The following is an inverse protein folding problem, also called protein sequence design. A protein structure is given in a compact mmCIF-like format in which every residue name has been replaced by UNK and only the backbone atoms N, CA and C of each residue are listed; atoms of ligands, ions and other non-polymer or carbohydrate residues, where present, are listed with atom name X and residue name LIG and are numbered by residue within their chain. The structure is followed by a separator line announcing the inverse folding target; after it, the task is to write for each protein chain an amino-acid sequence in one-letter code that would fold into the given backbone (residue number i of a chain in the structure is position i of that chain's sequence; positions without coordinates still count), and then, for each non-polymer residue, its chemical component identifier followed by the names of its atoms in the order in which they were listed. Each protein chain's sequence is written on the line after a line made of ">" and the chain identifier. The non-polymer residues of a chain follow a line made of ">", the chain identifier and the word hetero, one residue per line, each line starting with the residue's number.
data_IF_221749076514
#
_entry.id   IF_221749076514
#
_cell.length_a   1.000
_cell.length_b   1.000
_cell.length_c   1.000
_cell.angle_alpha   90.00
_cell.angle_beta   90.00
_cell.angle_gamma   90.00
#
_symmetry.space_group_name_H-M   'P 1'
#
loop_
_entity.id
_entity.type
_entity.pdbx_description
1 polymer ?
#
# COMPACT_ATOMS: atom_id res chain seq x y z
N UNK A 1 26.89 5.79 -20.06
CA UNK A 1 26.02 6.07 -19.00
C UNK A 1 24.59 6.66 -19.11
N UNK A 2 24.35 7.35 -20.00
CA UNK A 2 23.11 7.70 -20.63
C UNK A 2 22.04 6.24 -20.80
N UNK A 3 22.73 5.07 -21.98
CA UNK A 3 21.92 4.38 -22.42
C UNK A 3 21.77 3.33 -21.52
N UNK A 4 22.56 3.41 -20.09
CA UNK A 4 22.29 2.27 -18.75
C UNK A 4 20.96 3.11 -18.11
N UNK A 5 21.56 4.49 -17.56
CA UNK A 5 20.27 4.97 -17.16
C UNK A 5 18.86 4.69 -18.03
N UNK A 6 18.83 4.68 -19.53
CA UNK A 6 17.19 4.82 -19.93
C UNK A 6 17.09 3.26 -19.68
N UNK A 7 18.00 1.99 -19.84
CA UNK A 7 17.55 1.37 -19.74
C UNK A 7 16.58 0.26 -17.94
N UNK A 8 17.52 1.37 -17.30
CA UNK A 8 16.75 1.41 -15.72
C UNK A 8 15.38 2.64 -15.68
N UNK A 9 15.10 3.24 -16.58
CA UNK A 9 14.06 3.68 -16.55
C UNK A 9 13.16 2.79 -17.79
N UNK A 10 13.46 2.46 -18.21
CA UNK A 10 12.41 1.59 -19.04
C UNK A 10 12.02 0.33 -18.32
N UNK A 11 12.98 -0.52 -17.73
CA UNK A 11 12.35 -1.42 -16.69
C UNK A 11 11.39 -1.13 -15.45
N UNK A 12 11.45 0.44 -15.18
CA UNK A 12 10.58 0.78 -13.84
C UNK A 12 9.32 0.85 -14.49
N UNK A 13 9.43 1.17 -15.97
CA UNK A 13 7.97 1.62 -16.33
C UNK A 13 7.42 0.33 -17.00
N UNK A 14 7.99 -0.83 -16.82
CA UNK A 14 7.65 -2.00 -17.59
C UNK A 14 6.92 -2.31 -16.09
N UNK A 15 7.57 -2.73 -14.99
CA UNK A 15 7.28 -2.94 -13.60
C UNK A 15 6.01 -2.44 -13.28
N UNK A 16 6.15 -1.05 -13.54
CA UNK A 16 5.33 -0.36 -12.94
C UNK A 16 3.68 -0.29 -13.97
N UNK A 17 3.67 -1.04 -15.22
CA UNK A 17 2.84 -1.66 -16.14
C UNK A 17 2.16 -2.83 -15.59
N UNK A 18 3.01 -3.41 -15.22
CA UNK A 18 2.68 -5.14 -14.83
C UNK A 18 1.97 -5.27 -13.36
N UNK A 19 2.50 -4.24 -12.68
CA UNK A 19 1.56 -3.55 -11.35
C UNK A 19 0.05 -3.37 -11.70
N UNK A 20 0.12 -2.59 -12.00
CA UNK A 20 -1.41 -1.69 -12.79
C UNK A 20 -2.03 -2.77 -13.34
N UNK A 21 -1.16 -3.03 -14.59
CA UNK A 21 -2.44 -4.78 -15.15
C UNK A 21 -2.34 -6.09 -13.53
N UNK A 22 -1.80 -6.33 -13.07
CA UNK A 22 -1.97 -6.88 -12.01
C UNK A 22 -3.46 -6.58 -11.54
N UNK A 23 -3.20 -5.05 -11.18
CA UNK A 23 -4.12 -4.78 -10.04
C UNK A 23 -5.43 -4.52 -10.85
N UNK A 24 -5.83 -4.42 -12.04
CA UNK A 24 -7.10 -4.32 -12.59
C UNK A 24 -6.97 -6.00 -12.98
N UNK A 25 -6.75 -6.43 -13.23
CA UNK A 25 -7.36 -8.17 -13.30
C UNK A 25 -7.53 -8.72 -11.77
N UNK A 26 -6.82 -8.25 -10.53
CA UNK A 26 -7.44 -8.87 -9.44
C UNK A 26 -8.71 -7.80 -9.48
N UNK A 27 -9.00 -6.68 -9.78
CA UNK A 27 -10.36 -5.99 -9.17
C UNK A 27 -11.12 -6.33 -10.29
N UNK A 28 -11.33 -7.30 -11.74
CA UNK A 28 -12.14 -7.93 -12.28
C UNK A 28 -12.35 -9.01 -11.14
N UNK A 29 -11.48 -10.07 -10.82
CA UNK A 29 -11.83 -11.03 -10.26
C UNK A 29 -12.38 -11.15 -9.16
N UNK A 30 -12.03 -9.48 -8.18
CA UNK A 30 -12.89 -9.48 -6.87
C UNK A 30 -14.49 -9.01 -7.49
N UNK A 31 -14.22 -8.35 -8.13
CA UNK A 31 -16.04 -7.56 -8.95
C UNK A 31 -16.54 -9.22 -8.81
N UNK A 32 -16.11 -10.04 -9.31
CA UNK A 32 -16.70 -11.56 -10.27
C UNK A 32 -16.98 -12.15 -9.12
N UNK A 33 -16.23 -12.27 -8.10
CA UNK A 33 -16.16 -13.40 -6.74
C UNK A 33 -17.37 -12.37 -5.73
N UNK A 34 -17.47 -11.20 -5.65
CA UNK A 34 -18.36 -10.47 -5.23
C UNK A 34 -20.04 -10.86 -5.70
N UNK A 35 -19.97 -10.72 -7.12
CA UNK A 35 -21.07 -10.88 -7.43
C UNK A 35 -21.57 -12.46 -7.92
N UNK A 36 -21.01 -13.14 -8.02
CA UNK A 36 -21.48 -14.64 -8.06
C UNK A 36 -21.43 -15.07 -6.44
N UNK A 37 -20.81 -14.29 -5.55
CA UNK A 37 -21.49 -14.59 -4.06
C UNK A 37 -22.79 -14.16 -3.93
N UNK A 38 -23.04 -13.50 -4.13
CA UNK A 38 -24.50 -12.87 -3.97
C UNK A 38 -25.43 -13.55 -5.13
N UNK A 39 -25.19 -13.86 -5.96
CA UNK A 39 -26.14 -13.79 -6.95
C UNK A 39 -27.00 -15.58 -6.79
N UNK A 40 -26.41 -16.14 -5.72
CA UNK A 40 -27.52 -17.64 -5.38
C UNK A 40 -28.25 -16.73 -4.15
N UNK A 41 -28.61 -15.76 -3.48
CA UNK A 41 -28.49 -15.24 -2.21
C UNK A 41 -28.10 -14.29 -1.34
N UNK A 42 -28.59 -14.23 -0.48
CA UNK A 42 -27.36 -12.70 0.91
C UNK A 42 -27.95 -14.29 2.09
N UNK A 43 -26.69 -15.12 2.57
CA UNK A 43 -26.81 -15.92 3.05
C UNK A 43 -25.45 -15.98 3.83
N UNK A 44 -24.88 -16.89 4.98
CA UNK A 44 -24.05 -16.99 5.24
C UNK A 44 -22.70 -17.18 4.13
N UNK A 45 -22.92 -18.10 2.77
CA UNK A 45 -21.94 -17.80 1.98
C UNK A 45 -21.81 -17.21 1.30
N UNK A 46 -22.80 -15.83 1.02
CA UNK A 46 -23.10 -14.67 0.01
C UNK A 46 -21.96 -13.92 1.24
N UNK A 47 -21.84 -13.99 2.45
CA UNK A 47 -21.18 -13.10 3.38
C UNK A 47 -19.40 -13.52 3.33
N UNK A 48 -19.17 -14.71 3.21
CA UNK A 48 -18.01 -15.21 3.27
C UNK A 48 -17.46 -14.99 1.57
N UNK A 49 -17.85 -14.88 0.54
CA UNK A 49 -17.70 -14.79 -0.69
C UNK A 49 -17.04 -13.43 -0.94
N UNK A 50 -18.11 -12.18 -0.26
CA UNK A 50 -17.89 -11.16 0.00
C UNK A 50 -16.99 -10.37 0.27
N UNK A 51 -16.45 -11.22 1.67
CA UNK A 51 -15.15 -11.08 2.42
C UNK A 51 -13.93 -11.36 1.78
N UNK A 52 -13.89 -12.48 0.77
CA UNK A 52 -12.89 -12.95 0.35
C UNK A 52 -13.00 -11.82 -1.28
N UNK A 53 -13.56 -11.41 -1.85
CA UNK A 53 -13.96 -10.70 -2.91
C UNK A 53 -13.14 -9.32 -2.16
N UNK A 54 -13.26 -8.41 -0.91
CA UNK A 54 -13.09 -7.47 -0.08
C UNK A 54 -11.07 -7.82 -0.25
N UNK A 55 -10.75 -8.67 0.55
CA UNK A 55 -9.35 -9.19 0.10
C UNK A 55 -8.89 -9.21 -1.14
N UNK A 56 -9.13 -10.03 -2.05
CA UNK A 56 -8.59 -9.38 -3.45
C UNK A 56 -8.54 -8.30 -3.71
N UNK A 57 -9.92 -7.11 -3.23
CA UNK A 57 -9.90 -5.53 -3.62
C UNK A 57 -8.48 -5.14 -2.77
N UNK A 58 -8.94 -5.72 -1.48
CA UNK A 58 -7.35 -4.97 -0.87
C UNK A 58 -6.15 -5.27 -1.81
N UNK A 59 -5.42 -6.78 -1.47
CA UNK A 59 -4.50 -6.57 -2.85
C UNK A 59 -4.30 -5.92 -4.06
N UNK A 60 -5.59 -5.78 -4.90
CA UNK A 60 -5.61 -5.04 -6.32
C UNK A 60 -5.51 -3.50 -6.02
N UNK A 61 -5.50 -2.90 -4.58
CA UNK A 61 -5.25 -1.46 -4.14
C UNK A 61 -3.80 -1.56 -4.05
N UNK A 62 -2.86 -2.14 -3.10
CA UNK A 62 -1.60 -2.29 -3.35
C UNK A 62 -0.52 -2.19 -4.33
N UNK A 63 -0.95 -3.32 -5.27
CA UNK A 63 -0.67 -3.28 -6.44
C UNK A 63 -0.85 -2.08 -7.13
N UNK A 64 -1.55 -1.56 -7.35
CA UNK A 64 -2.08 -0.04 -7.76
C UNK A 64 -1.33 1.01 -7.06
N UNK A 65 -1.30 1.11 -6.05
CA UNK A 65 -0.13 2.13 -5.08
C UNK A 65 1.49 1.81 -5.52
N UNK A 66 1.48 0.03 -5.67
CA UNK A 66 2.84 0.57 -6.13
C UNK A 66 3.55 0.57 -7.76
N UNK A 67 2.33 0.43 -8.39
CA UNK A 67 2.44 1.27 -10.07
C UNK A 67 2.60 2.45 -9.79
N UNK A 68 1.58 3.36 -9.14
CA UNK A 68 1.75 4.86 -9.02
C UNK A 68 2.86 4.88 -8.43
N UNK A 69 3.62 4.36 -6.84
CA UNK A 69 4.76 4.71 -6.28
C UNK A 69 6.36 4.80 -7.78
N UNK A 70 6.04 3.56 -8.32
CA UNK A 70 7.43 3.20 -9.12
C UNK A 70 7.26 4.53 -10.37
N UNK A 71 6.25 4.79 -10.81
CA UNK A 71 6.46 5.42 -11.68
C UNK A 71 6.27 7.11 -11.23
N UNK A 72 5.85 6.85 -10.27
CA UNK A 72 5.85 8.89 -10.03
C UNK A 72 7.77 8.66 -9.53
N UNK A 73 8.19 7.85 -9.19
CA UNK A 73 9.82 8.04 -8.43
C UNK A 73 10.39 7.03 -8.92
N UNK A 74 10.21 6.99 -10.01
CA UNK A 74 11.27 6.07 -11.03
C UNK A 74 11.42 6.40 -12.66
N UNK A 75 10.25 6.46 -13.28
CA UNK A 75 9.93 7.14 -14.39
C UNK A 75 9.66 8.30 -14.27
N UNK A 76 8.89 8.86 -13.66
CA UNK A 76 8.44 10.62 -13.90
C UNK A 76 9.55 11.25 -13.46
N UNK A 77 9.93 10.80 -12.11
CA UNK A 77 11.23 11.66 -11.58
C UNK A 77 12.41 11.62 -11.94
N UNK A 78 13.59 12.16 -12.16
CA UNK A 78 14.70 11.80 -12.24
C UNK A 78 15.30 11.61 -10.66
N UNK A 79 15.00 9.97 -10.28
CA UNK A 79 15.71 9.87 -8.93
C UNK A 79 16.62 10.71 -8.26
N UNK A 80 16.12 11.79 -7.64
CA UNK A 80 16.64 12.69 -6.04
C UNK A 80 16.03 13.08 -4.86
N UNK A 81 16.16 11.59 -4.41
CA UNK A 81 15.64 11.86 -2.70
C UNK A 81 16.62 12.06 -2.34
N UNK A 82 17.15 13.52 -2.20
CA UNK A 82 17.96 14.19 -1.52
C UNK A 82 17.98 14.54 -0.08
N UNK A 83 16.57 15.07 -0.09
CA UNK A 83 16.15 15.73 1.57
C UNK A 83 15.31 14.58 2.26
N UNK A 84 15.75 15.07 3.74
CA UNK A 84 15.59 13.41 4.77
C UNK A 84 13.49 14.32 4.87
N UNK A 85 12.88 15.15 4.96
CA UNK A 85 11.71 15.78 4.29
C UNK A 85 10.80 15.21 3.97
N UNK A 86 11.65 14.45 2.24
CA UNK A 86 10.75 14.00 1.12
C UNK A 86 11.22 12.65 1.10
N UNK A 87 11.82 11.95 2.39
CA UNK A 87 12.24 10.30 2.52
C UNK A 87 11.14 10.43 3.33
N UNK A 88 10.34 11.24 4.43
CA UNK A 88 10.06 11.28 5.04
C UNK A 88 8.13 11.16 5.02
N UNK A 89 8.04 12.18 4.25
CA UNK A 89 6.31 11.93 3.29
C UNK A 89 6.32 11.32 2.39
N UNK A 90 6.79 10.81 1.51
CA UNK A 90 7.30 9.42 0.78
C UNK A 90 6.93 8.27 1.41
N UNK A 91 7.59 8.02 2.30
CA UNK A 91 7.70 6.75 3.20
C UNK A 91 5.86 6.57 4.18
N UNK A 92 5.96 7.83 5.01
CA UNK A 92 4.46 7.90 5.40
C UNK A 92 3.36 8.16 4.27
N UNK A 93 3.31 8.13 3.50
CA UNK A 93 2.26 8.06 2.31
C UNK A 93 2.17 5.95 1.88
N UNK A 94 3.46 5.56 1.36
CA UNK A 94 3.47 4.55 0.91
C UNK A 94 2.99 3.61 2.62
N UNK A 95 3.43 3.63 3.35
CA UNK A 95 3.47 2.94 4.75
C UNK A 95 2.03 2.88 5.33
N UNK A 96 1.28 4.16 5.32
CA UNK A 96 -0.13 4.00 5.27
C UNK A 96 -1.14 3.28 4.81
N UNK A 97 -0.59 3.18 3.61
CA UNK A 97 -1.64 2.06 2.72
C UNK A 97 -0.98 0.85 2.96
N UNK A 98 0.07 0.38 2.91
CA UNK A 98 0.58 -1.02 3.08
C UNK A 98 -0.15 -1.36 4.51
N UNK A 99 -0.11 -0.28 5.65
CA UNK A 99 -0.91 -0.52 6.83
C UNK A 99 -1.93 -1.01 7.03
N UNK A 100 -2.98 -0.33 6.25
CA UNK A 100 -4.59 -0.22 6.14
C UNK A 100 -4.43 -1.84 5.99
N UNK A 101 -4.19 -1.83 4.44
CA UNK A 101 -4.33 -3.12 3.51
C UNK A 101 -4.11 -4.15 4.30
N UNK A 102 -2.77 -4.42 5.22
CA UNK A 102 -2.49 -5.19 5.71
C UNK A 102 -3.53 -5.54 7.32
N UNK A 103 -3.89 -4.75 7.60
CA UNK A 103 -5.13 -4.27 8.52
C UNK A 103 -6.33 -4.88 8.48
N UNK A 104 -6.78 -4.91 6.90
CA UNK A 104 -7.65 -5.29 6.30
C UNK A 104 -7.82 -6.61 6.09
N UNK A 105 -6.22 -6.90 5.65
CA UNK A 105 -6.25 -8.47 5.40
C UNK A 105 -6.27 -9.44 6.66
N UNK A 106 -5.46 -8.68 7.80
CA UNK A 106 -5.83 -9.56 9.09
C UNK A 106 -7.19 -10.01 9.28
N UNK A 107 -8.28 -8.41 9.42
CA UNK A 107 -9.27 -8.44 9.92
C UNK A 107 -9.87 -9.60 9.23
N UNK A 108 -9.76 -9.41 7.92
CA UNK A 108 -10.44 -10.55 6.74
C UNK A 108 -9.83 -12.39 7.44
N UNK A 109 -8.85 -12.39 7.84
CA UNK A 109 -8.08 -13.72 7.82
C UNK A 109 -8.65 -13.67 9.53
N UNK A 110 -9.01 -12.86 10.42
CA UNK A 110 -9.91 -13.61 11.78
C UNK A 110 -11.03 -13.97 11.51
N UNK A 111 -11.85 -13.01 10.71
CA UNK A 111 -13.37 -13.57 9.89
C UNK A 111 -13.31 -14.90 9.38
N UNK A 112 -12.14 -15.18 8.35
CA UNK A 112 -12.34 -16.67 8.33
C UNK A 112 -11.78 -17.75 9.17
N UNK A 113 -10.42 -17.72 9.77
CA UNK A 113 -10.44 -18.44 10.99
C UNK A 113 -11.74 -18.82 11.76
N UNK A 114 -12.19 -18.05 12.53
CA UNK A 114 -13.46 -17.85 12.88
C UNK A 114 -14.81 -18.61 12.78
N UNK A 115 -15.04 -18.80 11.43
CA UNK A 115 -16.43 -19.41 10.59
C UNK A 115 -15.63 -20.64 9.85
N UNK A 116 -14.51 -20.81 9.30
CA UNK A 116 -14.26 -21.84 8.92
C UNK A 116 -12.72 -23.10 9.31
N UNK A 117 -11.74 -22.43 9.69
CA UNK A 117 -10.94 -23.28 10.50
C UNK A 117 -9.96 -22.25 11.51
N UNK A 118 -10.74 -22.53 13.02
CA UNK A 118 -9.94 -21.61 14.43
C UNK A 118 -8.38 -21.80 14.31
N UNK A 119 -7.82 -22.93 13.52
CA UNK A 119 -6.52 -23.16 13.21
C UNK A 119 -5.74 -22.07 12.90
N UNK A 120 -6.13 -21.51 12.13
CA UNK A 120 -5.92 -20.07 11.34
C UNK A 120 -5.60 -18.73 12.13
N UNK A 121 -6.75 -18.79 13.59
CA UNK A 121 -6.92 -17.43 14.33
C UNK A 121 -5.32 -16.94 14.92
N UNK A 122 -4.17 -18.74 14.99
CA UNK A 122 -3.12 -17.74 15.50
C UNK A 122 -2.34 -16.70 14.34
N UNK A 123 -2.31 -17.38 13.35
CA UNK A 123 -1.52 -16.70 12.11
C UNK A 123 -2.37 -15.13 11.62
N UNK A 124 -3.51 -15.07 11.41
CA UNK A 124 -4.28 -14.12 11.71
C UNK A 124 -3.78 -12.88 12.82
N UNK A 125 -3.92 -13.32 13.96
CA UNK A 125 -3.93 -12.71 14.99
C UNK A 125 -1.82 -11.91 14.89
N UNK A 126 -1.15 -12.96 14.59
CA UNK A 126 0.39 -12.67 14.93
C UNK A 126 0.44 -11.63 13.69
N UNK A 127 -0.51 -11.62 12.20
CA UNK A 127 -0.79 -10.44 11.37
C UNK A 127 -0.83 -9.52 11.94
N UNK A 128 -1.93 -9.23 12.82
CA UNK A 128 -2.70 -7.82 13.45
C UNK A 128 -1.73 -7.04 14.11
N UNK A 129 -0.88 -8.33 15.13
CA UNK A 129 0.51 -7.96 15.65
C UNK A 129 1.46 -6.86 15.14
N UNK A 130 1.94 -7.44 13.66
CA UNK A 130 2.50 -7.23 12.81
C UNK A 130 2.59 -6.03 12.49
N UNK A 131 0.97 -5.71 12.14
CA UNK A 131 0.83 -4.21 11.73
C UNK A 131 0.73 -3.18 12.78
N UNK A 132 0.59 -3.82 14.17
CA UNK A 132 0.67 -2.73 15.37
C UNK A 132 2.43 -2.99 15.51
N UNK A 133 3.34 -3.34 15.14
CA UNK A 133 5.06 -3.21 15.17
C UNK A 133 5.56 -2.58 14.24
N UNK A 134 4.72 -2.62 12.92
CA UNK A 134 4.99 -1.76 12.06
C UNK A 134 4.35 -0.15 11.90
N UNK A 135 3.56 -0.20 12.50
CA UNK A 135 3.28 1.20 13.11
C UNK A 135 4.08 1.81 14.03
N UNK A 136 4.35 1.25 14.60
CA UNK A 136 5.28 1.50 16.40
C UNK A 136 6.44 2.39 15.68
N UNK A 137 7.43 0.72 14.59
CA UNK A 137 8.30 1.40 14.16
C UNK A 137 8.31 2.78 13.44
N UNK A 138 7.31 2.76 12.60
CA UNK A 138 6.62 4.07 11.79
C UNK A 138 7.38 5.50 12.83
N UNK A 139 6.22 5.41 14.34
CA UNK A 139 6.24 6.28 14.95
C UNK A 139 7.58 6.58 15.64
N UNK A 140 8.34 5.64 15.70
CA UNK A 140 9.73 5.88 16.22
C UNK A 140 10.91 6.29 14.97
N UNK A 141 10.20 6.44 13.76
CA UNK A 141 11.42 6.55 12.61
C UNK A 141 10.51 8.07 12.26
N UNK A 142 9.32 8.27 12.47
CA UNK A 142 9.21 9.83 12.52
C UNK A 142 9.72 10.59 13.80
N UNK A 143 9.59 10.18 14.99
CA UNK A 143 10.37 10.81 15.76
C UNK A 143 11.64 10.83 16.02
N UNK A 144 12.65 10.24 15.06
CA UNK A 144 13.87 10.04 15.19
C UNK A 144 14.51 11.32 13.91
N UNK A 145 13.62 10.78 12.88
CA UNK A 145 13.82 12.29 11.58
C UNK A 145 13.58 13.47 11.84
N UNK A 146 12.75 13.54 12.99
CA UNK A 146 12.53 14.69 13.21
C UNK A 146 13.68 16.30 13.35
N UNK A 147 14.68 15.35 14.21
CA UNK A 147 15.89 16.29 14.44
C UNK A 147 16.58 16.44 13.23
N UNK A 148 16.69 15.36 12.42
CA UNK A 148 17.53 15.55 11.00
C UNK A 148 16.67 16.66 10.24
N UNK A 149 15.38 16.90 9.92
CA UNK A 149 14.79 17.50 9.43
C UNK A 149 14.90 19.34 9.44
N UNK A 150 15.07 19.34 10.98
CA UNK A 150 15.50 20.80 11.64
C UNK A 150 16.72 21.07 10.86
N UNK A 151 17.99 20.55 10.60
CA UNK A 151 19.03 20.52 9.92
C UNK A 151 19.03 21.02 8.66
N UNK A 152 17.50 21.42 8.26
CA UNK A 152 17.50 21.87 6.71
C UNK A 152 16.22 22.70 6.49
N UNK A 153 16.43 23.78 7.02
CA UNK A 153 15.20 25.09 7.07
C UNK A 153 14.52 25.18 5.87
N UNK A 154 15.24 25.59 4.82
CA UNK A 154 14.67 25.71 3.62
C UNK A 154 13.67 24.16 2.29
N UNK A 155 14.34 23.40 2.84
CA UNK A 155 13.54 21.77 2.32
C UNK A 155 12.14 22.25 2.77
N UNK A 156 12.25 22.71 4.41
CA UNK A 156 11.21 22.55 5.12
C UNK A 156 9.87 23.66 4.98
N UNK A 157 10.68 24.64 4.76
CA UNK A 157 9.75 26.33 4.02
C UNK A 157 9.03 25.45 2.44
N UNK A 158 10.18 25.08 1.53
CA UNK A 158 9.45 24.04 0.56
C UNK A 158 8.50 23.43 0.16
N UNK A 159 8.45 22.51 0.81
CA UNK A 159 7.35 21.95 1.69
C UNK A 159 5.75 22.30 2.42
N UNK A 160 6.37 23.46 3.25
CA UNK A 160 4.85 24.39 3.61
C UNK A 160 4.65 25.04 2.06
N UNK A 161 4.97 25.37 1.24
CA UNK A 161 4.91 26.27 0.60
C UNK A 161 4.43 25.63 -0.50
N UNK A 162 4.89 23.99 -0.92
CA UNK A 162 3.70 23.36 -1.71
C UNK A 162 2.47 22.82 -1.34
N UNK A 163 2.28 22.72 0.01
CA UNK A 163 1.30 22.15 0.92
C UNK A 163 0.47 23.37 0.72
N UNK A 164 0.70 24.65 0.71
CA UNK A 164 -0.54 26.11 0.53
C UNK A 164 -1.10 26.54 -0.71
N UNK A 165 -0.26 25.55 -1.73
CA UNK A 165 -1.06 25.95 -3.64
C UNK A 165 -2.19 24.81 -3.21
N UNK A 166 -2.62 24.33 -2.82
CA UNK A 166 -3.61 22.91 -2.68
C UNK A 166 -4.56 22.73 -1.95
N UNK A 167 -4.82 24.23 -1.31
CA UNK A 167 -5.74 24.62 -0.54
C UNK A 167 -6.61 25.84 -1.37
#
# INVERSE_FOLDING_TARGET
>A
MKIVLRAFSMIHAVMALLFALASLLLMAIAARTGWAAVAGGIDQGAALGLIEATGLMAVAVVALQIAQTITEEEVVREAHVSGPTRVRRFLSRFLVVVVVALAIEGLIGVFKALRENPEHLGGAALLLVSVGVLLAGWGIFIRLNTAAEALEPEAMEQAKQEDRKLD
#
